data_IF_791232441162
#
_entry.id   IF_791232441162
#
_cell.length_a   1.000
_cell.length_b   1.000
_cell.length_c   1.000
_cell.angle_alpha   90.00
_cell.angle_beta   90.00
_cell.angle_gamma   90.00
#
_symmetry.space_group_name_H-M   'P 1'
#
loop_
_entity.id
_entity.type
_entity.pdbx_description
1 polymer ?
#
# COMPACT_ATOMS: atom_id res chain seq x y z
N UNK A 1 -16.95 -47.79 -5.42
CA UNK A 1 -15.83 -47.53 -4.53
C UNK A 1 -15.60 -45.98 -4.11
N UNK A 2 -15.68 -44.80 -5.20
CA UNK A 2 -15.00 -43.23 -5.89
C UNK A 2 -16.17 -42.57 -4.88
N UNK A 3 -17.38 -42.90 -5.10
CA UNK A 3 -18.43 -42.14 -4.69
C UNK A 3 -18.35 -41.94 -3.11
N UNK A 4 -17.75 -42.99 -2.25
CA UNK A 4 -17.95 -42.53 -0.53
C UNK A 4 -16.66 -41.93 -0.32
N UNK A 5 -15.87 -41.31 -1.05
CA UNK A 5 -14.63 -40.67 -0.70
C UNK A 5 -15.30 -39.04 -1.49
N UNK A 6 -16.35 -39.00 -1.92
CA UNK A 6 -16.93 -37.18 -2.24
C UNK A 6 -17.82 -37.17 -0.59
N UNK A 7 -17.05 -35.43 -0.24
CA UNK A 7 -18.21 -35.32 0.97
C UNK A 7 -19.62 -34.60 0.38
N UNK A 8 -20.07 -34.33 1.37
CA UNK A 8 -21.54 -33.63 1.02
C UNK A 8 -21.83 -32.25 0.58
N UNK A 9 -20.67 -31.86 1.44
CA UNK A 9 -20.15 -30.26 1.24
C UNK A 9 -20.63 -29.88 -0.45
N UNK A 10 -20.75 -28.44 -0.90
CA UNK A 10 -21.04 -27.78 -1.89
C UNK A 10 -19.76 -26.29 -1.80
N UNK A 11 -19.18 -26.27 -1.93
CA UNK A 11 -17.71 -25.14 -1.64
C UNK A 11 -17.83 -24.37 -2.98
N UNK A 12 -18.03 -22.99 -2.69
CA UNK A 12 -16.99 -22.46 -4.34
C UNK A 12 -16.38 -21.84 -3.40
N UNK A 13 -15.06 -22.65 -3.72
CA UNK A 13 -13.50 -22.12 -3.38
C UNK A 13 -13.50 -20.40 -4.01
N UNK A 14 -13.89 -20.36 -4.67
CA UNK A 14 -13.55 -18.88 -5.43
C UNK A 14 -13.92 -18.09 -4.52
N UNK A 15 -15.40 -18.10 -4.36
CA UNK A 15 -16.21 -17.10 -3.52
C UNK A 15 -15.86 -17.20 -1.91
N UNK A 16 -15.36 -17.89 -1.71
CA UNK A 16 -14.58 -17.92 -0.21
C UNK A 16 -13.65 -17.05 -0.24
N UNK A 17 -12.45 -17.38 -0.75
CA UNK A 17 -11.61 -16.62 -0.97
C UNK A 17 -11.13 -15.30 -1.43
N UNK A 18 -12.07 -14.68 -2.56
CA UNK A 18 -12.29 -13.43 -3.17
C UNK A 18 -13.11 -12.34 -2.37
N UNK A 19 -13.22 -11.52 -2.47
CA UNK A 19 -13.73 -10.51 -1.98
C UNK A 19 -14.49 -9.33 -2.76
N UNK A 20 -15.09 -8.49 -2.75
CA UNK A 20 -15.40 -7.06 -3.64
C UNK A 20 -14.18 -6.36 -3.07
N UNK A 21 -13.40 -5.44 -4.14
CA UNK A 21 -12.52 -5.00 -3.62
C UNK A 21 -13.20 -3.06 -3.89
N UNK A 22 -12.34 -2.34 -2.23
CA UNK A 22 -12.65 -1.16 -2.24
C UNK A 22 -11.72 -0.24 -2.26
N UNK A 23 -11.36 0.84 -2.88
CA UNK A 23 -10.24 1.48 -2.76
C UNK A 23 -11.03 3.11 -2.26
N UNK A 24 -10.41 3.69 -1.90
CA UNK A 24 -10.32 5.46 -1.00
C UNK A 24 -9.42 5.93 -1.23
N UNK A 25 -9.24 6.86 -1.58
CA UNK A 25 -8.03 7.74 -1.87
C UNK A 25 -8.81 9.20 -1.84
N UNK A 26 -8.32 10.36 -0.51
CA UNK A 26 -8.62 11.52 -0.31
C UNK A 26 -7.17 12.39 0.40
N UNK A 27 -7.15 13.71 -0.50
CA UNK A 27 -6.12 14.18 -0.16
C UNK A 27 -6.86 15.38 0.00
N UNK A 28 -5.98 16.31 1.53
CA UNK A 28 -6.67 17.14 1.73
C UNK A 28 -5.04 18.67 1.23
N UNK A 29 -5.51 19.59 1.26
CA UNK A 29 -4.37 20.48 1.01
C UNK A 29 -4.14 21.59 1.00
N UNK A 30 -3.94 22.50 1.91
CA UNK A 30 -4.14 24.11 2.48
C UNK A 30 -2.86 24.96 1.97
N UNK A 31 -3.00 25.95 1.17
CA UNK A 31 -2.42 26.77 1.03
C UNK A 31 -2.61 28.61 1.67
N UNK A 32 -1.60 29.24 2.35
CA UNK A 32 -1.59 30.16 2.87
C UNK A 32 -0.84 31.22 3.38
N UNK A 33 -0.21 31.98 3.93
CA UNK A 33 0.39 32.69 4.18
C UNK A 33 1.26 32.56 6.14
N UNK A 34 1.88 32.18 6.47
CA UNK A 34 2.47 32.61 7.92
C UNK A 34 2.88 34.01 8.39
N UNK A 35 3.43 34.53 7.12
CA UNK A 35 4.10 35.92 7.05
C UNK A 35 3.37 36.65 5.62
N UNK A 36 3.42 37.84 5.86
CA UNK A 36 3.55 38.52 4.09
C UNK A 36 4.22 38.23 3.33
N UNK A 37 5.97 37.34 3.47
CA UNK A 37 6.99 36.73 2.57
C UNK A 37 7.22 35.37 2.85
N UNK A 38 6.08 34.76 3.48
CA UNK A 38 6.11 33.30 4.26
C UNK A 38 5.27 32.18 3.26
N UNK A 39 4.85 31.89 2.04
CA UNK A 39 4.28 31.31 1.44
C UNK A 39 4.32 30.03 2.05
N UNK A 40 3.02 28.98 2.78
CA UNK A 40 2.95 27.82 3.34
C UNK A 40 2.11 26.87 2.89
N UNK A 41 2.15 25.87 1.89
CA UNK A 41 1.55 24.45 1.68
C UNK A 41 1.59 23.31 2.37
N UNK A 42 0.32 22.89 2.99
CA UNK A 42 0.34 21.74 3.92
C UNK A 42 -0.54 20.57 3.23
N UNK A 43 -0.32 19.74 3.07
CA UNK A 43 -1.03 18.84 2.68
C UNK A 43 -0.78 17.10 3.44
N UNK A 44 -1.95 16.64 3.53
CA UNK A 44 -2.95 15.36 3.96
C UNK A 44 -3.07 14.32 2.95
N UNK A 45 -2.95 13.31 2.73
CA UNK A 45 -3.23 12.00 1.98
C UNK A 45 -3.72 11.18 3.06
N UNK A 46 -5.12 10.10 2.86
CA UNK A 46 -5.04 8.79 3.43
C UNK A 46 -5.84 8.19 2.21
N UNK A 47 -4.97 6.60 1.61
CA UNK A 47 -5.33 6.36 0.88
C UNK A 47 -5.18 4.53 1.19
N UNK A 48 -6.23 3.69 0.67
CA UNK A 48 -7.01 3.07 1.40
C UNK A 48 -7.70 1.57 0.40
N UNK A 49 -6.93 0.70 0.06
CA UNK A 49 -7.29 -0.25 -1.17
C UNK A 49 -7.42 -1.85 -0.70
N UNK A 50 -8.09 -2.04 -0.42
CA UNK A 50 -8.82 -3.91 -0.21
C UNK A 50 -8.19 -4.30 -1.97
N UNK A 51 -7.93 -5.67 -1.58
CA UNK A 51 -7.50 -6.66 -2.88
C UNK A 51 -8.42 -7.27 -3.12
N UNK A 52 -8.30 -7.99 -4.19
CA UNK A 52 -10.03 -9.09 -4.53
C UNK A 52 -9.44 -10.27 -3.63
N UNK A 53 -8.28 -10.83 -3.32
CA UNK A 53 -7.96 -11.63 -1.50
C UNK A 53 -8.71 -11.03 -0.72
N UNK A 54 -9.38 -11.97 0.13
CA UNK A 54 -9.72 -11.09 1.47
C UNK A 54 -8.99 -10.88 2.14
N UNK A 55 -7.54 -11.07 2.37
CA UNK A 55 -7.04 -10.32 3.62
C UNK A 55 -5.78 -9.77 2.65
N UNK A 56 -5.89 -9.52 0.98
CA UNK A 56 -5.28 -8.02 0.68
C UNK A 56 -5.60 -7.08 1.43
N UNK A 57 -4.08 -5.76 1.38
CA UNK A 57 -5.08 -4.73 1.70
C UNK A 57 -3.39 -4.07 1.90
N UNK A 58 -3.77 -2.47 1.07
CA UNK A 58 -2.88 -1.80 1.03
C UNK A 58 -3.34 -0.36 1.83
N UNK A 59 -2.63 0.13 2.62
CA UNK A 59 -2.62 1.61 3.28
C UNK A 59 -1.72 2.39 3.13
N UNK A 60 -1.82 3.87 2.84
CA UNK A 60 -0.79 4.78 3.20
C UNK A 60 -1.31 6.27 3.39
N UNK A 61 -0.70 6.36 4.40
CA UNK A 61 -0.57 8.13 4.64
C UNK A 61 0.83 9.04 4.33
N UNK A 62 0.15 9.88 4.27
CA UNK A 62 1.10 10.51 3.29
C UNK A 62 0.82 12.40 4.10
N UNK A 63 1.90 13.17 4.00
CA UNK A 63 1.83 14.28 4.71
C UNK A 63 3.26 14.79 3.89
N UNK A 64 2.53 16.03 3.39
CA UNK A 64 4.06 16.83 2.94
C UNK A 64 3.76 18.58 3.26
N UNK A 65 4.73 19.27 3.93
CA UNK A 65 4.76 20.56 4.18
C UNK A 65 5.78 21.18 3.10
N UNK A 66 5.51 22.31 2.21
CA UNK A 66 6.11 22.73 1.67
C UNK A 66 6.29 25.00 1.80
N UNK A 67 7.92 25.39 2.25
CA UNK A 67 7.67 26.55 2.74
C UNK A 67 8.79 27.20 1.77
N UNK A 68 8.31 28.70 1.32
CA UNK A 68 8.84 29.09 0.49
C UNK A 68 9.17 30.98 1.28
N UNK A 69 10.14 30.91 2.05
CA UNK A 69 10.30 32.12 2.84
C UNK A 69 11.28 32.88 2.20
N UNK A 70 10.90 34.41 1.62
CA UNK A 70 11.85 35.15 1.03
C UNK A 70 12.12 36.13 2.75
N UNK A 71 13.34 36.61 2.33
CA UNK A 71 14.32 37.57 3.31
C UNK A 71 14.54 38.42 2.34
N UNK A 72 15.46 40.00 3.37
CA UNK A 72 15.92 41.06 2.67
C UNK A 72 15.86 41.52 1.28
N UNK A 73 14.27 41.88 1.26
CA UNK A 73 13.72 42.18 0.37
C UNK A 73 13.41 41.49 -1.22
N UNK A 74 13.42 39.92 -0.64
CA UNK A 74 13.39 39.20 -1.82
C UNK A 74 15.07 38.77 -2.50
N UNK A 75 16.35 39.15 -1.84
CA UNK A 75 17.44 38.78 -1.76
C UNK A 75 17.87 37.62 -1.20
N UNK A 76 17.39 36.94 -0.26
CA UNK A 76 17.55 35.47 -0.17
C UNK A 76 15.86 34.29 -0.29
N UNK A 77 15.90 33.86 -1.07
CA UNK A 77 15.01 32.65 -1.29
C UNK A 77 15.19 31.13 -0.47
N UNK A 78 14.57 30.56 0.24
CA UNK A 78 14.49 29.07 0.52
C UNK A 78 13.40 28.61 -0.02
N UNK A 79 13.88 27.93 -0.20
CA UNK A 79 12.32 26.60 -0.58
C UNK A 79 12.84 25.00 0.00
N UNK A 80 11.64 25.09 1.18
CA UNK A 80 12.05 24.13 1.93
C UNK A 80 11.01 23.19 1.62
N UNK A 81 11.12 21.95 1.64
CA UNK A 81 10.27 21.43 1.18
C UNK A 81 10.47 19.54 2.32
N UNK A 82 9.20 18.94 3.18
CA UNK A 82 9.42 18.20 3.77
C UNK A 82 8.32 17.16 3.47
N UNK A 83 8.78 16.13 3.22
CA UNK A 83 7.88 15.09 2.58
C UNK A 83 7.45 13.79 3.71
N UNK A 84 6.08 12.95 3.91
CA UNK A 84 6.56 12.11 4.80
C UNK A 84 5.66 10.49 4.38
N UNK A 85 5.67 9.76 4.57
CA UNK A 85 5.02 8.44 4.27
C UNK A 85 4.94 7.28 4.86
N UNK A 86 4.12 6.71 5.59
CA UNK A 86 3.35 5.51 6.00
C UNK A 86 2.86 4.52 5.40
N UNK A 87 3.31 3.29 4.69
CA UNK A 87 2.61 2.31 3.73
C UNK A 87 3.39 0.87 5.43
N UNK A 88 1.39 0.62 4.77
CA UNK A 88 1.15 -0.69 5.93
C UNK A 88 0.48 -1.25 5.18
N UNK A 89 0.91 -2.45 4.13
CA UNK A 89 0.46 -3.33 3.44
C UNK A 89 0.29 -4.83 3.76
N UNK A 90 -1.03 -5.78 3.82
CA UNK A 90 -1.31 -6.93 4.04
C UNK A 90 -0.94 -7.89 2.64
N UNK A 91 -0.35 -8.84 2.22
CA UNK A 91 -0.03 -9.65 1.17
C UNK A 91 -1.34 -10.68 1.59
N UNK A 92 -2.05 -11.28 0.53
CA UNK A 92 -2.53 -12.57 0.25
C UNK A 92 -1.97 -13.12 0.24
N UNK A 93 -1.73 -14.54 0.08
CA UNK A 93 -1.66 -16.44 -0.33
C UNK A 93 -2.16 -16.13 -1.46
N UNK A 94 -1.33 -15.96 -2.52
CA UNK A 94 -1.82 -16.11 -3.95
C UNK A 94 -1.62 -17.92 -4.33
N UNK A 95 -1.12 -18.71 -3.62
CA UNK A 95 -1.37 -20.29 -3.66
C UNK A 95 -2.37 -20.39 -3.47
N UNK A 96 -3.28 -19.80 -2.80
CA UNK A 96 -4.70 -19.70 -2.07
C UNK A 96 -5.48 -19.95 -3.83
N UNK A 97 -4.93 -19.05 -4.95
CA UNK A 97 -5.92 -19.34 -6.05
C UNK A 97 -5.74 -20.32 -6.83
N UNK A 98 -4.78 -20.98 -7.21
CA UNK A 98 -4.12 -22.24 -7.28
C UNK A 98 -5.54 -23.35 -6.64
N UNK A 99 -4.74 -23.05 -5.58
CA UNK A 99 -5.54 -24.26 -4.47
C UNK A 99 -7.58 -24.37 -4.72
N UNK A 100 -7.27 -22.80 -4.65
CA UNK A 100 -9.22 -22.65 -5.04
C UNK A 100 -9.52 -23.64 -6.57
N UNK A 101 -8.61 -23.68 -7.35
CA UNK A 101 -9.26 -23.95 -8.22
C UNK A 101 -8.85 -25.26 -8.79
N UNK A 102 -8.11 -26.23 -7.88
CA UNK A 102 -7.45 -27.68 -7.69
C UNK A 102 -8.78 -28.67 -6.50
N UNK A 103 -8.59 -27.96 -5.81
CA UNK A 103 -9.56 -28.68 -4.71
C UNK A 103 -10.87 -29.02 -4.73
N UNK A 104 -11.41 -30.26 -3.88
CA UNK A 104 -12.43 -30.81 -4.37
C UNK A 104 -13.91 -29.77 -3.59
N UNK A 105 -14.57 -29.64 -4.31
CA UNK A 105 -15.84 -28.78 -4.26
C UNK A 105 -16.80 -29.32 -2.92
N UNK A 106 -16.45 -31.06 -3.00
CA UNK A 106 -17.67 -31.35 -1.79
C UNK A 106 -16.91 -31.79 -0.75
N UNK A 107 -15.98 -30.83 -0.11
CA UNK A 107 -14.75 -30.66 0.80
C UNK A 107 -15.43 -29.67 1.61
N UNK A 108 -16.29 -29.36 3.29
CA UNK A 108 -16.46 -27.84 3.63
C UNK A 108 -15.19 -27.39 4.09
N UNK A 109 -15.65 -25.99 4.09
CA UNK A 109 -14.23 -25.00 4.56
C UNK A 109 -13.45 -25.72 5.70
N UNK A 110 -14.62 -26.05 7.05
CA UNK A 110 -14.11 -25.66 8.33
C UNK A 110 -14.65 -27.31 8.42
N UNK A 111 -13.26 -28.10 9.04
CA UNK A 111 -13.28 -29.75 9.89
C UNK A 111 -14.37 -29.48 10.86
N UNK A 112 -14.21 -28.74 11.43
CA UNK A 112 -14.88 -28.61 13.14
C UNK A 112 -14.34 -29.07 14.21
N UNK A 113 -13.13 -29.47 13.60
CA UNK A 113 -11.84 -29.60 14.60
C UNK A 113 -11.11 -28.72 15.25
N UNK A 114 -10.40 -28.46 16.04
CA UNK A 114 -9.28 -27.10 16.13
C UNK A 114 -8.23 -27.94 15.44
N UNK A 115 -7.99 -28.55 15.21
CA UNK A 115 -6.46 -28.84 14.23
C UNK A 115 -6.65 -28.32 13.10
N UNK A 116 -5.23 -27.64 12.61
CA UNK A 116 -4.95 -27.03 11.42
C UNK A 116 -6.28 -25.63 11.53
N UNK A 117 -6.23 -25.12 12.88
CA UNK A 117 -7.03 -23.70 12.83
C UNK A 117 -8.28 -23.96 12.84
N UNK A 118 -8.63 -24.97 12.71
CA UNK A 118 -10.57 -25.37 12.39
C UNK A 118 -11.11 -25.89 10.92
N UNK A 119 -9.57 -25.72 10.11
CA UNK A 119 -9.93 -26.02 8.35
C UNK A 119 -9.36 -27.21 7.92
N UNK A 120 -10.27 -27.84 7.07
CA UNK A 120 -10.27 -29.05 6.32
C UNK A 120 -8.62 -29.27 5.65
N UNK A 121 -8.33 -29.72 6.32
CA UNK A 121 -6.95 -30.68 5.65
C UNK A 121 -7.00 -32.11 4.83
N UNK A 122 -6.45 -32.63 4.23
CA UNK A 122 -6.43 -33.38 3.62
C UNK A 122 -5.02 -34.74 4.90
N UNK A 123 -5.71 -35.56 5.65
CA UNK A 123 -4.72 -36.16 6.53
C UNK A 123 -4.83 -37.63 6.47
N UNK A 124 -3.83 -38.36 6.62
CA UNK A 124 -3.64 -39.82 6.60
C UNK A 124 -4.25 -40.34 7.88
N UNK A 125 -3.66 -41.90 7.59
CA UNK A 125 -4.90 -42.52 9.10
C UNK A 125 -4.06 -42.10 10.56
N UNK A 126 -3.02 -41.24 10.08
CA UNK A 126 -2.41 -41.15 11.55
C UNK A 126 -3.06 -39.91 11.87
N UNK A 127 -3.65 -38.90 11.43
CA UNK A 127 -4.04 -37.56 11.65
C UNK A 127 -2.83 -36.61 10.81
N UNK A 128 -2.03 -36.99 10.10
CA UNK A 128 -0.94 -36.04 9.43
C UNK A 128 -1.26 -35.91 8.41
N UNK A 129 -1.09 -34.31 7.96
CA UNK A 129 -1.06 -33.81 6.29
C UNK A 129 -0.43 -34.46 5.25
N UNK A 130 -1.18 -35.31 4.59
CA UNK A 130 -1.05 -35.71 3.35
C UNK A 130 0.19 -35.15 2.43
N UNK A 131 1.26 -35.58 1.95
CA UNK A 131 2.20 -34.88 1.48
C UNK A 131 1.76 -34.90 0.02
N UNK A 132 1.71 -33.65 -0.40
CA UNK A 132 1.63 -33.08 -1.67
C UNK A 132 -0.20 -32.66 -2.07
N UNK A 133 -1.14 -32.95 -1.10
CA UNK A 133 -2.31 -33.00 -1.12
C UNK A 133 -2.63 -31.31 -1.38
N UNK A 134 -3.28 -31.20 -2.06
CA UNK A 134 -3.82 -29.23 -2.22
C UNK A 134 -4.59 -28.89 -0.66
N UNK A 135 -4.01 -27.92 0.21
CA UNK A 135 -4.30 -27.42 1.21
C UNK A 135 -5.14 -26.65 0.75
N UNK A 136 -6.14 -26.41 1.97
CA UNK A 136 -7.44 -25.34 1.80
C UNK A 136 -7.36 -23.87 1.61
N UNK A 137 -7.84 -22.97 0.61
CA UNK A 137 -7.41 -22.10 0.23
C UNK A 137 -7.69 -20.78 1.46
N UNK A 138 -8.70 -21.25 1.82
CA UNK A 138 -8.76 -20.06 3.01
C UNK A 138 -8.11 -20.45 3.99
N UNK A 139 -7.93 -21.91 4.46
CA UNK A 139 -6.32 -22.00 5.55
C UNK A 139 -4.90 -21.23 4.90
N UNK A 140 -4.70 -20.95 3.63
CA UNK A 140 -3.75 -20.73 3.35
C UNK A 140 -3.50 -19.11 3.29
N UNK A 141 -4.99 -18.30 3.18
CA UNK A 141 -5.07 -16.90 3.36
C UNK A 141 -4.85 -16.37 4.45
N UNK A 142 -5.88 -16.89 5.36
CA UNK A 142 -6.51 -16.50 7.43
C UNK A 142 -5.44 -16.81 8.15
N UNK A 143 -4.09 -17.87 7.32
CA UNK A 143 -3.30 -18.67 8.83
C UNK A 143 -1.40 -17.54 7.88
N UNK A 144 -2.29 -17.11 6.76
CA UNK A 144 -0.87 -15.97 6.71
C UNK A 144 -0.60 -14.93 6.89
N UNK A 145 0.52 -14.70 7.54
CA UNK A 145 0.83 -13.32 8.30
C UNK A 145 1.81 -12.65 7.41
N UNK A 146 1.24 -12.07 6.35
CA UNK A 146 2.44 -11.17 5.16
C UNK A 146 2.12 -9.84 5.94
N UNK A 147 3.07 -9.10 6.14
CA UNK A 147 3.08 -7.49 6.71
C UNK A 147 4.22 -6.84 6.12
N UNK A 148 3.81 -5.49 5.35
CA UNK A 148 4.73 -4.62 5.02
C UNK A 148 4.85 -3.20 5.60
N UNK A 149 5.25 -2.63 6.68
CA UNK A 149 5.55 -1.74 7.01
C UNK A 149 6.60 -0.52 6.78
N UNK A 150 6.49 0.12 5.80
CA UNK A 150 7.59 0.80 5.15
C UNK A 150 7.21 2.72 5.67
N UNK A 151 8.27 3.49 6.17
CA UNK A 151 8.10 4.76 6.53
C UNK A 151 9.34 5.38 5.66
N UNK A 152 9.02 6.64 5.17
CA UNK A 152 9.68 7.36 4.30
C UNK A 152 9.51 8.55 5.01
N UNK A 153 10.64 9.49 4.81
CA UNK A 153 10.70 10.94 5.05
C UNK A 153 12.13 11.52 4.17
N UNK A 154 11.39 12.22 3.19
CA UNK A 154 12.33 13.16 2.48
C UNK A 154 12.11 14.53 2.28
N UNK A 155 13.53 15.01 2.62
CA UNK A 155 13.57 16.78 3.02
C UNK A 155 14.31 17.28 1.91
N UNK A 156 14.06 18.06 1.42
CA UNK A 156 15.17 19.06 0.93
C UNK A 156 15.47 20.42 1.11
N UNK A 157 16.20 21.57 1.59
CA UNK A 157 16.12 22.71 1.13
C UNK A 157 17.11 23.04 0.46
N UNK A 158 16.67 24.69 -0.81
CA UNK A 158 17.16 24.85 -1.63
C UNK A 158 17.28 26.40 -0.89
N UNK A 159 18.62 27.06 -1.38
CA UNK A 159 18.38 28.67 -1.48
C UNK A 159 19.17 29.11 -2.26
N UNK A 160 18.82 30.29 -2.79
CA UNK A 160 18.59 31.42 -3.65
C UNK A 160 19.18 32.18 -3.64
N UNK A 161 20.46 32.67 -3.10
CA UNK A 161 20.79 34.53 -2.73
C UNK A 161 21.47 35.53 -4.22
N UNK A 162 21.07 36.25 -3.95
CA UNK A 162 21.18 37.58 -5.30
C UNK A 162 22.44 38.10 -4.84
N UNK A 163 23.38 38.47 -4.99
CA UNK A 163 24.29 38.86 -4.85
C UNK A 163 24.35 40.22 -5.43
N UNK A 164 24.47 41.42 -4.74
CA UNK A 164 24.07 42.49 -5.75
C UNK A 164 25.43 43.37 -6.04
N UNK A 165 26.28 42.81 -5.63
CA UNK A 165 27.62 43.27 -6.05
C UNK A 165 27.99 43.26 -8.00
N UNK A 166 27.64 42.47 -8.00
CA UNK A 166 27.74 42.20 -9.99
C UNK A 166 26.73 43.36 -10.62
N UNK A 167 27.27 44.28 -11.01
CA UNK A 167 26.56 45.01 -12.22
C UNK A 167 26.26 44.09 -13.30
N UNK A 168 24.59 44.09 -13.57
CA UNK A 168 24.48 43.38 -14.83
C UNK A 168 25.25 44.10 -16.39
N UNK A 169 26.35 43.42 -16.50
CA UNK A 169 26.46 43.61 -17.49
C UNK A 169 25.72 43.58 -18.97
N UNK A 170 24.71 45.22 -19.14
CA UNK A 170 24.44 45.24 -20.45
C UNK A 170 25.05 44.80 -21.20
N UNK A 171 25.15 43.84 -22.07
CA UNK A 171 25.80 43.75 -23.75
C UNK A 171 24.86 44.45 -24.36
N UNK A 172 25.06 45.88 -24.56
CA UNK A 172 24.76 46.34 -25.57
C UNK A 172 25.11 46.10 -27.05
N UNK A 173 24.04 45.11 -27.82
CA UNK A 173 24.50 44.77 -28.88
C UNK A 173 24.47 46.49 -29.13
N UNK A 174 25.72 46.88 -30.06
CA UNK A 174 25.77 48.18 -31.29
C UNK A 174 25.56 47.14 -32.54
N UNK A 175 24.55 47.13 -33.11
CA UNK A 175 23.98 47.09 -34.63
C UNK A 175 24.60 48.18 -35.15
N UNK A 176 25.62 48.06 -35.94
CA UNK A 176 26.41 49.35 -37.10
C UNK A 176 26.36 48.05 -38.41
N UNK A 177 25.37 48.62 -38.79
CA UNK A 177 25.56 49.40 -40.18
C UNK A 177 25.69 47.97 -41.53
#
# INVERSE_FOLDING_TARGET
AQQALLGTARTDWNDEIYQNAFGTDNNLSITGKIAPNWPIRVSVGYYNQSGLLRTDNAERYTGSVTLNPSFFKDHLKLNINAKGSINNNTFGNTEAIWAASTINPTIPVYSGLDTFGGYTEAVDNTGAPVNGAVMNPVGLIQMNDSHSNVRRFIGNIDADYRVHFFPRSETACYDRL
#
